data_IF_184924481859
#
_entry.id   IF_184924481859
#
_cell.length_a   1.000
_cell.length_b   1.000
_cell.length_c   1.000
_cell.angle_alpha   90.00
_cell.angle_beta   90.00
_cell.angle_gamma   90.00
#
_symmetry.space_group_name_H-M   'P 1'
#
loop_
_entity.id
_entity.type
_entity.pdbx_description
1 polymer ?
#
# COMPACT_ATOMS: atom_id res chain seq x y z
N UNK A 1 -7.16 -60.08 -13.89
CA UNK A 1 -7.86 -58.37 -15.10
C UNK A 1 -8.36 -57.65 -13.82
N UNK A 2 -8.21 -56.42 -14.31
CA UNK A 2 -8.47 -54.72 -13.87
C UNK A 2 -9.72 -54.49 -13.84
N UNK A 3 -10.02 -53.52 -12.98
CA UNK A 3 -11.23 -52.79 -13.11
C UNK A 3 -12.67 -53.06 -12.35
N UNK A 4 -13.26 -52.23 -11.58
CA UNK A 4 -13.36 -51.20 -11.55
C UNK A 4 -14.23 -50.00 -10.15
N UNK A 5 -14.17 -49.13 -9.86
CA UNK A 5 -14.91 -48.14 -9.11
C UNK A 5 -14.60 -46.87 -8.08
N UNK A 6 -14.53 -45.65 -8.19
CA UNK A 6 -14.42 -44.75 -6.91
C UNK A 6 -14.36 -43.47 -7.45
N UNK A 7 -15.14 -42.93 -7.16
CA UNK A 7 -14.88 -41.27 -7.58
C UNK A 7 -13.83 -40.44 -7.16
N UNK A 8 -13.00 -39.67 -8.38
CA UNK A 8 -13.53 -38.35 -9.15
C UNK A 8 -12.93 -37.11 -7.91
N UNK A 9 -12.35 -36.30 -8.65
CA UNK A 9 -12.50 -34.64 -7.18
C UNK A 9 -11.23 -34.72 -6.89
N UNK A 10 -9.95 -34.74 -7.34
CA UNK A 10 -8.59 -33.83 -6.56
C UNK A 10 -8.37 -32.79 -7.17
N UNK A 11 -8.84 -31.61 -6.29
CA UNK A 11 -8.62 -30.64 -6.78
C UNK A 11 -9.00 -29.48 -5.54
N UNK A 12 -8.10 -28.94 -5.17
CA UNK A 12 -7.65 -27.43 -5.70
C UNK A 12 -6.47 -27.64 -5.92
N UNK A 13 -5.88 -26.53 -6.75
CA UNK A 13 -6.08 -25.28 -7.46
C UNK A 13 -6.75 -24.49 -5.83
N UNK A 14 -5.48 -24.22 -5.13
CA UNK A 14 -4.65 -23.10 -5.00
C UNK A 14 -3.45 -23.01 -5.29
N UNK A 15 -3.15 -22.04 -6.07
CA UNK A 15 -1.76 -21.17 -6.73
C UNK A 15 -1.11 -21.17 -5.50
N UNK A 16 -0.33 -21.70 -5.10
CA UNK A 16 0.25 -21.14 -3.95
C UNK A 16 1.33 -20.08 -4.69
N UNK A 17 0.76 -18.61 -4.39
CA UNK A 17 1.57 -17.57 -5.30
C UNK A 17 3.16 -17.68 -4.06
N UNK A 18 4.03 -18.34 -3.79
CA UNK A 18 4.90 -17.45 -3.66
C UNK A 18 5.60 -17.16 -4.62
N UNK A 19 5.68 -15.67 -4.54
CA UNK A 19 7.02 -15.22 -3.57
C UNK A 19 6.61 -13.68 -3.37
N UNK A 20 7.24 -13.41 -1.86
CA UNK A 20 7.75 -11.88 -1.63
C UNK A 20 7.89 -11.94 -0.63
N UNK A 21 9.04 -13.14 0.29
CA UNK A 21 9.80 -13.12 1.29
C UNK A 21 10.46 -12.07 1.54
N UNK A 22 10.52 -10.88 1.29
CA UNK A 22 11.44 -9.75 1.60
C UNK A 22 11.12 -9.09 3.20
N UNK A 23 12.48 -9.37 3.63
CA UNK A 23 12.08 -9.05 5.43
C UNK A 23 11.80 -7.94 5.19
N UNK A 24 10.62 -7.92 5.89
CA UNK A 24 9.90 -6.67 6.97
C UNK A 24 9.88 -6.94 8.21
N UNK A 25 10.67 -5.67 8.90
CA UNK A 25 10.87 -6.29 10.72
C UNK A 25 9.18 -6.14 10.89
N UNK A 26 9.22 -7.28 12.24
CA UNK A 26 8.37 -7.56 12.95
C UNK A 26 6.61 -6.55 13.36
N UNK A 27 6.03 -5.79 12.19
CA UNK A 27 4.98 -5.15 12.60
C UNK A 27 4.51 -4.38 10.91
N UNK A 28 5.65 -4.58 9.76
CA UNK A 28 5.09 -3.86 8.89
C UNK A 28 4.00 -4.77 8.02
N UNK A 29 2.97 -5.28 7.50
CA UNK A 29 2.82 -5.58 6.85
C UNK A 29 2.91 -5.16 5.51
N UNK A 30 2.77 -6.39 4.30
CA UNK A 30 3.40 -6.11 3.10
C UNK A 30 2.25 -5.45 2.33
N UNK A 31 0.80 -5.59 2.88
CA UNK A 31 -0.38 -4.49 2.29
C UNK A 31 -0.16 -2.79 2.82
N UNK A 32 1.08 -2.32 3.70
CA UNK A 32 1.48 -1.48 4.47
C UNK A 32 2.70 -0.90 3.68
N UNK A 33 3.54 -1.48 2.98
CA UNK A 33 4.71 -1.09 2.12
C UNK A 33 4.01 -1.03 0.79
N UNK A 34 3.21 -1.45 0.21
CA UNK A 34 2.44 -1.47 -0.91
C UNK A 34 1.70 0.03 -0.84
N UNK A 35 0.90 0.19 0.37
CA UNK A 35 -0.30 1.74 0.40
C UNK A 35 0.90 2.95 0.32
N UNK A 36 2.15 2.64 0.73
CA UNK A 36 3.44 3.47 1.21
C UNK A 36 4.14 3.70 -0.56
N UNK A 37 4.11 2.78 -0.49
CA UNK A 37 4.79 2.50 -2.05
C UNK A 37 3.81 3.49 -3.33
N UNK A 38 2.68 3.72 -2.94
CA UNK A 38 1.48 3.70 -4.51
C UNK A 38 1.90 5.08 -3.41
N UNK A 39 1.86 6.18 -2.48
CA UNK A 39 1.47 6.99 -2.20
C UNK A 39 2.91 8.01 -2.48
N UNK A 40 4.21 7.18 -2.35
CA UNK A 40 5.20 7.81 -3.21
C UNK A 40 5.59 8.05 -4.79
N UNK A 41 4.85 6.87 -5.23
CA UNK A 41 4.78 7.29 -6.55
C UNK A 41 3.66 8.22 -7.13
N UNK A 42 3.17 9.08 -6.64
CA UNK A 42 2.33 10.05 -6.94
C UNK A 42 2.56 11.23 -6.14
N UNK A 43 2.63 11.32 -4.95
CA UNK A 43 3.42 12.24 -4.23
C UNK A 43 4.86 12.50 -4.52
N UNK A 44 5.86 12.20 -4.72
CA UNK A 44 7.60 12.10 -4.45
C UNK A 44 7.98 13.03 -5.42
N UNK A 45 6.90 13.65 -6.37
CA UNK A 45 7.67 14.60 -7.30
C UNK A 45 6.75 15.67 -6.53
N UNK A 46 5.83 16.05 -5.36
CA UNK A 46 5.48 16.96 -4.77
C UNK A 46 6.39 18.40 -4.64
N UNK A 47 6.40 19.55 -4.41
CA UNK A 47 7.06 20.47 -3.57
C UNK A 47 7.07 20.63 -2.51
N UNK A 48 7.88 20.11 -1.83
CA UNK A 48 8.16 19.99 -0.66
C UNK A 48 9.13 20.88 -0.18
N UNK A 49 8.69 22.00 1.14
CA UNK A 49 7.84 20.75 1.91
C UNK A 49 6.61 21.86 1.90
N UNK A 50 5.14 20.74 1.61
CA UNK A 50 4.36 21.00 1.33
C UNK A 50 2.63 20.54 2.46
N UNK A 51 2.22 21.32 1.92
CA UNK A 51 0.53 21.48 3.04
C UNK A 51 -0.44 19.88 2.60
N UNK A 52 -0.88 19.69 3.49
CA UNK A 52 -1.92 18.17 3.23
C UNK A 52 -3.22 18.71 1.93
N UNK A 53 -3.46 19.89 2.08
CA UNK A 53 -4.12 20.53 0.98
C UNK A 53 -3.19 20.34 -0.44
N UNK A 54 -2.04 21.39 -0.34
CA UNK A 54 -1.31 21.05 -1.86
C UNK A 54 -0.78 19.91 -2.47
N UNK A 55 -0.28 18.82 -1.15
CA UNK A 55 -0.37 17.11 -1.81
C UNK A 55 -1.54 16.64 -2.37
N UNK A 56 -3.09 16.98 -1.68
CA UNK A 56 -3.67 16.78 -2.24
C UNK A 56 -4.17 17.43 -3.93
N UNK A 57 -3.86 18.70 -3.52
CA UNK A 57 -4.31 19.87 -5.31
C UNK A 57 -3.34 19.01 -6.43
N UNK A 58 -2.12 18.56 -6.02
CA UNK A 58 -0.96 18.20 -6.82
C UNK A 58 -1.24 16.47 -7.08
N UNK A 59 -2.32 15.61 -6.31
CA UNK A 59 -2.68 14.76 -6.47
C UNK A 59 -3.61 14.24 -7.54
N UNK A 60 -4.43 15.56 -7.38
CA UNK A 60 -6.11 15.23 -7.86
C UNK A 60 -5.78 15.96 -9.68
N UNK A 61 -4.07 16.67 -9.72
CA UNK A 61 -4.08 17.56 -10.95
C UNK A 61 -3.51 16.35 -11.74
N UNK A 62 -2.96 15.19 -11.10
CA UNK A 62 -2.54 14.02 -11.60
C UNK A 62 -3.25 12.90 -12.04
N UNK A 63 -4.36 12.96 -11.55
CA UNK A 63 -5.65 12.15 -11.57
C UNK A 63 -5.02 10.65 -10.45
N UNK A 64 -4.54 11.36 -9.38
CA UNK A 64 -4.29 10.03 -8.74
C UNK A 64 -5.83 9.21 -8.43
N UNK A 65 -5.39 7.47 -8.08
CA UNK A 65 -6.49 6.80 -7.57
C UNK A 65 -7.17 7.45 -6.72
N UNK A 66 -8.50 7.13 -6.52
CA UNK A 66 -9.09 7.87 -5.18
C UNK A 66 -8.45 6.93 -3.58
N UNK A 67 -8.10 6.45 -3.70
CA UNK A 67 -7.57 5.64 -2.21
C UNK A 67 -6.55 6.57 -2.12
N UNK A 68 -5.59 7.20 -2.82
CA UNK A 68 -4.38 8.21 -2.53
C UNK A 68 -4.93 9.77 -2.36
N UNK A 69 -5.89 9.98 -2.94
CA UNK A 69 -6.50 11.23 -2.76
C UNK A 69 -7.15 10.78 -1.31
N UNK A 70 -7.76 9.92 -0.87
CA UNK A 70 -8.62 9.85 0.17
C UNK A 70 -7.51 9.62 1.48
N UNK A 71 -6.49 9.21 1.42
CA UNK A 71 -5.80 8.93 2.44
C UNK A 71 -4.75 10.50 2.61
N UNK A 72 -4.56 10.94 1.47
CA UNK A 72 -4.01 12.63 1.38
C UNK A 72 -5.15 13.40 2.54
N UNK A 73 -6.28 13.05 1.89
CA UNK A 73 -7.33 14.05 2.89
C UNK A 73 -7.43 13.54 4.42
N UNK A 74 -6.92 12.58 4.30
CA UNK A 74 -6.93 12.04 6.36
C UNK A 74 -5.68 12.35 6.81
N UNK A 75 -5.32 13.24 6.48
CA UNK A 75 -3.43 14.13 6.95
C UNK A 75 -4.22 14.97 7.73
N UNK A 76 -3.39 15.14 8.64
CA UNK A 76 -3.23 16.96 9.55
C UNK A 76 -2.94 17.24 9.03
N UNK A 77 -3.79 19.15 9.03
CA UNK A 77 -2.84 20.41 8.65
C UNK A 77 -1.82 20.68 9.01
N UNK A 78 -0.63 20.10 8.83
CA UNK A 78 0.36 19.43 8.59
C UNK A 78 1.48 20.04 7.69
N UNK A 79 2.53 20.76 7.60
CA UNK A 79 3.62 20.24 6.69
C UNK A 79 5.01 20.07 6.42
N UNK A 80 4.55 18.66 5.79
CA UNK A 80 4.97 17.71 5.15
C UNK A 80 6.32 17.77 4.77
N UNK A 81 7.74 17.31 5.24
CA UNK A 81 8.84 17.82 3.98
C UNK A 81 9.63 16.80 3.54
N UNK A 82 8.48 15.52 3.79
CA UNK A 82 8.70 14.58 2.30
C UNK A 82 7.72 13.55 2.67
N UNK A 83 7.61 12.69 1.27
CA UNK A 83 6.76 11.38 1.43
C UNK A 83 6.51 10.81 2.28
N UNK A 84 7.68 10.65 3.00
CA UNK A 84 8.35 9.45 4.10
C UNK A 84 7.27 10.01 5.66
N UNK A 85 6.91 11.24 5.67
CA UNK A 85 6.34 11.46 6.79
C UNK A 85 5.14 11.68 6.35
N UNK A 86 4.45 12.08 5.14
CA UNK A 86 3.04 11.81 4.75
C UNK A 86 2.79 10.50 4.76
N UNK A 87 3.69 9.85 5.03
CA UNK A 87 3.00 7.61 5.15
C UNK A 87 3.09 8.09 6.49
N UNK A 88 3.68 8.27 7.31
CA UNK A 88 4.01 7.89 9.07
C UNK A 88 2.83 8.96 9.50
N UNK A 89 2.53 9.75 9.19
CA UNK A 89 1.28 10.86 9.50
C UNK A 89 -0.33 9.61 9.27
N UNK A 90 -0.16 8.91 8.17
CA UNK A 90 -1.36 8.00 7.57
C UNK A 90 -1.23 6.64 8.48
N UNK A 91 -0.10 6.26 9.33
CA UNK A 91 0.03 5.28 10.36
C UNK A 91 0.92 4.31 9.20
N UNK A 92 0.98 4.20 7.83
CA UNK A 92 1.94 3.42 6.88
C UNK A 92 3.20 2.99 7.21
N UNK A 93 3.75 2.83 8.14
CA UNK A 93 5.24 2.63 8.64
C UNK A 93 5.52 2.78 10.00
N UNK A 94 4.50 2.74 11.22
CA UNK A 94 5.25 2.60 12.57
C UNK A 94 4.52 1.98 13.14
N UNK A 95 4.94 0.91 13.51
CA UNK A 95 5.06 0.31 14.87
C UNK A 95 4.83 1.20 16.00
N UNK A 96 3.80 1.57 16.87
CA UNK A 96 3.83 2.15 17.83
C UNK A 96 3.88 0.50 18.98
N UNK A 97 5.57 0.60 19.55
CA UNK A 97 5.53 0.12 21.03
C UNK A 97 5.03 0.55 21.87
#
# INVERSE_FOLDING_TARGET
MSIQRGSAKHGPRLDDERKHETGTPIGITPADVERRSNLAKWLSDARYPAAAHDLLTHAEAKNAPDAVLRAVRDLPDLRYQNVGQVAEALGLGVERH
#
